data_IF_222210125832
#
_entry.id   IF_222210125832
#
_cell.length_a   1.000
_cell.length_b   1.000
_cell.length_c   1.000
_cell.angle_alpha   90.00
_cell.angle_beta   90.00
_cell.angle_gamma   90.00
#
_symmetry.space_group_name_H-M   'P 1'
#
loop_
_entity.id
_entity.type
_entity.pdbx_description
1 polymer ?
#
# COMPACT_ATOMS: atom_id res chain seq x y z
N UNK A 1 -54.52 41.54 29.21
CA UNK A 1 -54.90 41.01 27.98
C UNK A 1 -53.24 40.40 27.23
N UNK A 2 -53.31 39.20 27.24
CA UNK A 2 -52.09 38.50 26.49
C UNK A 2 -50.65 38.38 26.69
N UNK A 3 -49.91 37.13 26.98
CA UNK A 3 -50.31 35.96 27.10
C UNK A 3 -49.04 35.02 27.61
N UNK A 4 -48.76 34.49 28.96
CA UNK A 4 -47.90 33.92 29.30
C UNK A 4 -47.27 32.77 28.58
N UNK A 5 -46.16 32.92 27.80
CA UNK A 5 -45.78 31.82 27.15
C UNK A 5 -45.49 30.18 27.68
N UNK A 6 -45.92 29.07 27.15
CA UNK A 6 -46.62 27.70 27.52
C UNK A 6 -45.25 26.99 28.22
N UNK A 7 -45.46 26.91 29.59
CA UNK A 7 -44.73 25.61 30.53
C UNK A 7 -44.12 24.55 29.21
N UNK A 8 -42.74 24.19 28.82
CA UNK A 8 -42.79 22.66 27.87
C UNK A 8 -43.28 21.65 29.02
N UNK A 9 -43.91 20.82 28.71
CA UNK A 9 -44.54 19.49 29.90
C UNK A 9 -43.25 18.52 29.71
N UNK A 10 -42.82 17.64 30.76
CA UNK A 10 -42.14 16.60 30.39
C UNK A 10 -42.07 15.83 29.40
N UNK A 11 -41.35 15.30 28.54
CA UNK A 11 -40.86 14.18 27.34
C UNK A 11 -40.69 13.12 28.27
N UNK A 12 -41.90 12.64 27.56
CA UNK A 12 -41.84 11.13 28.16
C UNK A 12 -40.75 10.17 27.36
N UNK A 13 -40.06 9.90 28.36
CA UNK A 13 -38.63 8.89 27.71
C UNK A 13 -39.23 7.49 26.91
N UNK A 14 -39.27 7.71 25.50
CA UNK A 14 -39.73 5.92 25.07
C UNK A 14 -38.48 5.04 25.55
N UNK A 15 -39.50 4.58 26.64
CA UNK A 15 -39.00 2.68 27.02
C UNK A 15 -38.94 2.35 25.61
N UNK A 16 -37.61 1.91 25.26
CA UNK A 16 -37.02 1.31 24.21
C UNK A 16 -36.60 0.06 24.83
N UNK A 17 -37.47 -1.00 24.74
CA UNK A 17 -37.12 -2.46 24.35
C UNK A 17 -35.87 -2.62 24.31
N UNK A 18 -35.34 -3.85 25.66
CA UNK A 18 -34.45 -4.09 26.63
C UNK A 18 -33.57 -5.17 25.55
N UNK A 19 -34.32 -5.44 24.31
CA UNK A 19 -33.72 -6.06 23.40
C UNK A 19 -32.17 -6.69 23.44
N UNK A 20 -31.98 -8.04 23.08
CA UNK A 20 -30.32 -8.84 22.91
C UNK A 20 -28.94 -8.35 23.11
N UNK A 21 -29.28 -6.83 22.88
CA UNK A 21 -27.87 -6.51 22.74
C UNK A 21 -27.06 -6.46 24.13
N UNK A 22 -27.46 -5.66 25.57
CA UNK A 22 -27.30 -6.08 26.54
C UNK A 22 -26.22 -7.74 27.02
N UNK A 23 -26.56 -8.77 26.33
CA UNK A 23 -26.05 -9.68 26.71
C UNK A 23 -24.46 -10.00 26.06
N UNK A 24 -24.23 -8.86 24.92
CA UNK A 24 -23.29 -9.05 24.03
C UNK A 24 -21.73 -8.42 24.38
N UNK A 25 -21.87 -7.33 25.33
CA UNK A 25 -21.30 -6.62 26.14
C UNK A 25 -20.01 -7.10 26.74
N UNK A 26 -20.46 -8.39 27.38
CA UNK A 26 -19.64 -9.36 27.99
C UNK A 26 -18.38 -10.53 27.49
N UNK A 27 -18.98 -10.84 26.22
CA UNK A 27 -18.31 -11.93 25.97
C UNK A 27 -17.32 -11.60 24.73
N UNK A 28 -18.11 -10.21 23.42
CA UNK A 28 -17.36 -9.92 23.00
C UNK A 28 -15.96 -9.00 23.43
N UNK A 29 -14.82 -9.12 22.84
CA UNK A 29 -13.53 -8.13 23.11
C UNK A 29 -14.02 -6.92 22.10
N UNK A 30 -13.04 -5.92 22.14
CA UNK A 30 -13.29 -4.30 22.01
C UNK A 30 -13.54 -4.83 20.14
N UNK A 31 -12.64 -5.43 19.40
CA UNK A 31 -12.87 -5.97 17.61
C UNK A 31 -13.97 -6.42 17.35
N UNK A 32 -14.83 -6.92 18.16
CA UNK A 32 -16.15 -7.86 17.81
C UNK A 32 -15.81 -8.87 17.81
N UNK A 33 -14.71 -9.58 18.51
CA UNK A 33 -14.15 -10.88 18.57
C UNK A 33 -14.46 -11.77 19.98
N UNK A 34 -14.77 -12.58 19.91
CA UNK A 34 -15.22 -13.48 21.13
C UNK A 34 -13.95 -13.38 21.95
N UNK A 35 -14.19 -12.98 23.65
CA UNK A 35 -13.03 -12.81 24.17
C UNK A 35 -12.13 -13.85 24.48
N UNK A 36 -10.66 -13.81 24.27
CA UNK A 36 -9.96 -15.92 24.32
C UNK A 36 -10.49 -16.52 25.37
N UNK A 37 -11.13 -15.72 26.61
CA UNK A 37 -11.71 -16.48 27.56
C UNK A 37 -12.75 -17.04 27.57
N UNK A 38 -13.24 -16.47 26.88
CA UNK A 38 -15.12 -16.97 26.57
C UNK A 38 -14.76 -17.92 25.19
N UNK A 39 -13.97 -17.87 24.22
CA UNK A 39 -13.59 -18.80 23.63
C UNK A 39 -13.33 -20.30 23.99
N UNK A 40 -11.82 -20.11 24.81
CA UNK A 40 -11.56 -21.16 25.91
C UNK A 40 -12.39 -21.92 26.88
N UNK A 41 -13.51 -20.92 27.48
CA UNK A 41 -14.34 -21.53 27.80
C UNK A 41 -15.27 -22.66 27.41
N UNK A 42 -16.08 -21.83 26.10
CA UNK A 42 -17.06 -23.08 25.02
C UNK A 42 -15.72 -23.91 24.72
N UNK A 43 -14.63 -23.83 24.40
CA UNK A 43 -13.84 -24.71 23.64
C UNK A 43 -13.85 -26.00 24.48
N UNK A 44 -13.19 -25.85 25.97
CA UNK A 44 -13.05 -26.81 26.82
C UNK A 44 -14.74 -27.40 27.08
N UNK A 45 -15.79 -26.37 27.35
CA UNK A 45 -16.82 -26.91 27.52
C UNK A 45 -17.48 -28.23 26.97
N UNK A 46 -17.58 -27.81 25.39
CA UNK A 46 -17.53 -28.54 24.33
C UNK A 46 -16.89 -30.09 24.33
N UNK A 47 -15.34 -30.03 24.84
CA UNK A 47 -14.92 -31.08 25.13
C UNK A 47 -15.02 -31.77 26.46
N UNK A 48 -15.76 -31.24 27.46
CA UNK A 48 -16.03 -31.95 28.47
C UNK A 48 -16.77 -32.56 28.67
N UNK A 49 -18.18 -31.98 27.78
CA UNK A 49 -19.31 -32.50 27.67
C UNK A 49 -19.42 -33.45 26.45
N UNK A 50 -18.70 -33.47 25.24
CA UNK A 50 -18.73 -34.68 24.40
C UNK A 50 -17.70 -35.75 24.95
N UNK A 51 -17.27 -35.56 25.91
CA UNK A 51 -16.61 -36.99 26.85
C UNK A 51 -17.60 -37.30 27.58
N UNK A 52 -18.22 -36.88 28.10
CA UNK A 52 -19.39 -37.44 29.17
C UNK A 52 -20.38 -38.25 28.36
N UNK A 53 -20.45 -37.69 27.00
CA UNK A 53 -21.18 -38.14 26.24
C UNK A 53 -21.29 -39.38 25.71
N UNK A 54 -19.61 -39.24 25.67
CA UNK A 54 -19.26 -40.86 25.18
C UNK A 54 -19.07 -42.09 26.81
N UNK A 55 -19.56 -41.46 27.98
CA UNK A 55 -19.34 -42.42 28.77
C UNK A 55 -18.23 -42.24 29.91
N UNK A 56 -17.05 -41.11 29.33
CA UNK A 56 -15.90 -41.10 30.51
C UNK A 56 -15.97 -41.06 31.59
N UNK A 57 -15.20 -41.28 32.41
CA UNK A 57 -15.32 -40.98 33.99
C UNK A 57 -14.84 -39.60 34.19
N UNK A 58 -15.03 -38.89 35.42
CA UNK A 58 -14.68 -37.67 35.55
C UNK A 58 -12.93 -37.77 35.73
N UNK A 59 -12.04 -38.67 36.14
CA UNK A 59 -10.81 -38.81 36.42
C UNK A 59 -10.09 -39.10 35.11
N UNK A 60 -10.70 -39.69 34.16
CA UNK A 60 -9.95 -39.92 32.69
C UNK A 60 -10.31 -38.55 31.51
N UNK A 61 -11.49 -37.56 32.28
CA UNK A 61 -11.49 -36.74 31.53
C UNK A 61 -9.95 -35.03 32.17
N UNK A 62 -10.27 -35.59 33.35
CA UNK A 62 -9.01 -34.56 34.07
C UNK A 62 -7.30 -34.73 32.87
N UNK A 63 -7.22 -36.39 32.87
CA UNK A 63 -6.05 -36.92 32.36
C UNK A 63 -5.99 -36.23 30.88
N UNK A 64 -7.06 -36.31 30.48
CA UNK A 64 -7.37 -36.44 28.89
C UNK A 64 -7.33 -35.35 27.99
N UNK A 65 -7.95 -34.12 29.30
CA UNK A 65 -7.93 -32.44 28.63
C UNK A 65 -6.58 -31.74 29.95
N UNK A 66 -6.02 -32.58 30.75
CA UNK A 66 -4.95 -31.82 31.52
C UNK A 66 -5.88 -30.84 32.30
N UNK A 67 -6.98 -30.89 32.94
CA UNK A 67 -8.02 -30.33 33.41
C UNK A 67 -7.93 -30.44 35.16
N UNK A 68 -7.85 -29.67 36.14
CA UNK A 68 -7.96 -29.79 37.60
C UNK A 68 -9.44 -30.38 37.78
N UNK A 69 -9.71 -31.37 38.74
CA UNK A 69 -10.54 -32.19 38.96
C UNK A 69 -11.80 -31.30 39.02
N UNK A 70 -11.72 -29.97 40.01
CA UNK A 70 -12.73 -28.85 40.24
C UNK A 70 -13.25 -28.67 39.09
N UNK A 71 -12.28 -28.18 37.88
CA UNK A 71 -12.82 -27.15 36.70
C UNK A 71 -13.58 -28.43 35.90
N UNK A 72 -13.09 -30.08 35.77
CA UNK A 72 -14.24 -30.98 35.21
C UNK A 72 -15.40 -30.91 36.43
N UNK A 73 -15.30 -30.80 37.27
CA UNK A 73 -16.53 -30.94 38.19
C UNK A 73 -17.93 -29.87 37.96
N UNK A 74 -16.98 -28.66 38.01
CA UNK A 74 -17.91 -27.66 37.72
C UNK A 74 -17.87 -27.38 36.13
N UNK A 75 -17.46 -27.89 35.17
CA UNK A 75 -17.96 -28.55 34.12
C UNK A 75 -18.85 -28.94 33.35
N UNK A 76 -18.86 -29.97 33.73
CA UNK A 76 -20.02 -31.16 34.04
C UNK A 76 -21.02 -31.33 34.40
N UNK A 77 -21.58 -30.20 35.75
CA UNK A 77 -22.84 -29.86 36.61
C UNK A 77 -23.25 -28.65 35.83
N UNK A 78 -22.66 -27.87 34.75
CA UNK A 78 -23.13 -26.62 34.29
C UNK A 78 -24.62 -26.82 33.59
N UNK A 79 -25.02 -26.66 33.34
CA UNK A 79 -26.11 -26.69 32.39
C UNK A 79 -26.11 -26.04 30.49
N UNK A 80 -25.60 -24.94 30.69
CA UNK A 80 -25.68 -24.05 30.03
C UNK A 80 -23.60 -23.38 30.25
N UNK A 81 -23.24 -22.95 28.70
CA UNK A 81 -22.07 -21.98 28.66
C UNK A 81 -22.31 -20.75 29.46
N UNK A 82 -23.64 -20.03 29.41
CA UNK A 82 -23.92 -19.19 29.82
C UNK A 82 -23.77 -18.81 31.62
N UNK A 83 -24.40 -19.84 32.30
CA UNK A 83 -23.84 -19.99 33.50
C UNK A 83 -22.58 -19.94 33.86
N UNK A 84 -21.66 -20.70 33.07
CA UNK A 84 -20.14 -20.85 33.29
C UNK A 84 -19.54 -19.21 32.92
N UNK A 85 -20.21 -18.37 32.36
CA UNK A 85 -19.14 -17.26 31.93
C UNK A 85 -20.07 -16.15 32.87
N UNK A 86 -21.31 -15.98 33.11
CA UNK A 86 -21.84 -15.07 34.47
C UNK A 86 -20.99 -14.49 34.85
N UNK A 87 -20.57 -15.35 35.70
CA UNK A 87 -19.08 -14.97 36.72
C UNK A 87 -18.58 -14.24 36.57
N UNK A 88 -17.52 -14.59 35.29
CA UNK A 88 -17.03 -13.81 34.75
C UNK A 88 -17.12 -12.48 33.22
N UNK A 89 -18.04 -12.19 33.15
CA UNK A 89 -18.53 -11.53 32.39
C UNK A 89 -18.84 -10.72 33.22
N UNK A 90 -20.03 -10.41 34.29
CA UNK A 90 -20.42 -9.53 35.54
C UNK A 90 -18.90 -9.11 36.18
N UNK A 91 -17.92 -8.88 35.74
CA UNK A 91 -16.85 -8.47 36.40
C UNK A 91 -16.86 -6.81 35.47
N UNK A 92 -17.68 -5.98 35.87
CA UNK A 92 -17.27 -4.41 35.42
C UNK A 92 -16.40 -3.91 36.06
N UNK A 93 -15.67 -3.50 35.13
CA UNK A 93 -14.41 -2.70 35.22
C UNK A 93 -14.50 -1.31 34.71
N UNK A 94 -13.71 -0.41 35.92
CA UNK A 94 -13.85 1.53 35.14
C UNK A 94 -13.55 1.46 34.05
N UNK A 95 -12.87 0.43 33.22
CA UNK A 95 -12.31 1.15 31.65
C UNK A 95 -13.96 1.02 31.01
N UNK A 96 -14.71 -0.03 31.68
CA UNK A 96 -16.06 -0.48 30.84
C UNK A 96 -17.28 0.86 30.07
N UNK A 97 -17.15 1.35 30.88
CA UNK A 97 -18.06 3.28 30.48
C UNK A 97 -17.01 3.88 29.63
N UNK A 98 -16.17 3.55 29.32
CA UNK A 98 -15.13 4.10 28.15
C UNK A 98 -14.81 3.86 27.58
N UNK A 99 -15.02 2.41 26.60
CA UNK A 99 -14.60 1.46 25.85
C UNK A 99 -15.30 1.49 24.65
N UNK A 100 -15.98 2.24 24.21
CA UNK A 100 -17.21 3.06 23.39
C UNK A 100 -16.19 3.94 22.73
N UNK A 101 -15.77 4.87 23.17
CA UNK A 101 -14.79 6.14 23.09
C UNK A 101 -13.61 5.99 22.79
N UNK A 102 -12.70 4.65 23.59
CA UNK A 102 -11.95 3.98 22.78
C UNK A 102 -11.57 3.37 21.67
N UNK A 103 -12.45 2.62 21.38
CA UNK A 103 -13.10 1.96 19.94
C UNK A 103 -13.50 3.03 19.31
N UNK A 104 -14.03 4.11 19.09
CA UNK A 104 -14.56 5.14 17.83
C UNK A 104 -12.78 5.78 17.47
N UNK A 105 -12.31 6.15 18.05
CA UNK A 105 -11.03 6.82 17.93
C UNK A 105 -9.89 6.05 17.28
N UNK A 106 -9.62 4.29 17.93
CA UNK A 106 -9.12 3.77 17.10
C UNK A 106 -9.70 3.25 16.20
N UNK A 107 -10.93 3.28 15.42
CA UNK A 107 -11.00 3.72 14.08
C UNK A 107 -11.09 4.54 13.44
N UNK A 108 -10.85 5.73 13.73
CA UNK A 108 -10.66 7.13 13.27
C UNK A 108 -9.13 7.28 13.16
N UNK A 109 -8.18 6.34 13.65
CA UNK A 109 -6.30 5.73 13.24
C UNK A 109 -5.69 6.33 14.32
N UNK A 110 -6.51 6.42 15.80
CA UNK A 110 -5.85 7.49 16.92
C UNK A 110 -4.95 6.03 17.55
N UNK A 111 -3.91 6.02 17.37
CA UNK A 111 -2.76 4.83 18.19
C UNK A 111 -2.20 5.34 19.26
N UNK A 112 -2.58 6.70 19.83
CA UNK A 112 -1.71 7.26 20.96
C UNK A 112 -2.46 7.04 22.08
N UNK A 113 -1.62 6.27 22.83
CA UNK A 113 -2.51 5.59 24.78
C UNK A 113 -2.32 6.96 25.52
N UNK A 114 -1.27 8.14 24.79
CA UNK A 114 -1.23 8.89 26.03
C UNK A 114 -2.45 10.24 25.85
N UNK A 115 -2.60 10.27 23.72
CA UNK A 115 -3.75 11.18 23.97
C UNK A 115 -5.00 10.28 24.10
N UNK A 116 -5.07 9.12 24.24
CA UNK A 116 -6.46 8.41 24.50
C UNK A 116 -6.82 8.49 25.65
N UNK A 117 -5.55 8.52 26.82
CA UNK A 117 -5.69 8.58 28.18
C UNK A 117 -6.16 9.86 28.35
N UNK A 118 -5.73 11.08 28.18
CA UNK A 118 -6.10 12.13 28.33
C UNK A 118 -7.52 12.48 28.06
N UNK A 119 -8.06 11.86 26.74
CA UNK A 119 -9.01 12.24 26.67
C UNK A 119 -10.36 11.22 27.30
N UNK A 120 -9.90 10.26 28.00
CA UNK A 120 -11.18 9.50 28.98
C UNK A 120 -10.74 9.97 30.20
N UNK A 121 -9.61 10.22 30.67
CA UNK A 121 -9.71 11.29 31.76
C UNK A 121 -10.50 12.35 31.51
N UNK A 122 -10.65 12.89 30.54
CA UNK A 122 -11.45 14.43 30.74
C UNK A 122 -12.97 13.71 30.59
N UNK A 123 -13.40 12.85 30.11
CA UNK A 123 -14.99 11.89 30.36
C UNK A 123 -15.26 11.46 31.99
N UNK A 124 -14.28 11.78 32.93
CA UNK A 124 -14.18 11.32 33.94
C UNK A 124 -13.83 10.20 34.84
N UNK A 125 -12.94 9.49 33.39
CA UNK A 125 -11.74 8.26 33.99
C UNK A 125 -11.33 8.60 34.92
N UNK A 126 -11.40 7.23 36.51
CA UNK A 126 -10.29 7.65 37.29
C UNK A 126 -8.91 6.96 37.41
N UNK A 127 -8.34 5.94 36.29
CA UNK A 127 -7.75 5.01 36.00
C UNK A 127 -6.24 5.78 35.25
N UNK A 128 -5.10 4.99 35.73
CA UNK A 128 -4.15 5.11 35.25
C UNK A 128 -3.99 4.91 33.47
N UNK A 129 -2.59 5.23 33.28
CA UNK A 129 -2.49 4.95 31.90
C UNK A 129 -2.06 3.30 31.28
N UNK A 130 -1.48 2.80 32.60
CA UNK A 130 -1.06 1.97 32.34
C UNK A 130 -2.65 0.57 32.06
N UNK A 131 -3.83 1.39 32.54
CA UNK A 131 -4.76 0.61 32.60
C UNK A 131 -5.54 0.61 30.76
N UNK A 132 -5.14 1.79 30.92
CA UNK A 132 -5.47 1.77 29.11
C UNK A 132 -4.69 1.15 28.12
N UNK A 133 -3.40 1.37 28.78
CA UNK A 133 -2.50 0.59 27.67
C UNK A 133 -2.36 -0.95 27.50
N UNK A 134 -2.91 -1.61 28.57
CA UNK A 134 -3.08 -3.03 28.64
C UNK A 134 -4.37 -3.07 27.55
N UNK A 135 -5.24 -2.30 27.78
CA UNK A 135 -6.47 -2.57 27.16
C UNK A 135 -6.22 -2.55 25.42
N UNK A 136 -5.60 -1.53 24.97
CA UNK A 136 -5.22 -1.19 23.83
C UNK A 136 -4.06 -1.94 23.15
N UNK A 137 -3.60 -2.92 23.84
CA UNK A 137 -2.30 -3.85 23.87
C UNK A 137 -3.27 -5.51 22.85
N UNK A 138 -4.48 -5.39 22.80
CA UNK A 138 -5.11 -6.55 22.28
C UNK A 138 -5.53 -5.55 20.73
N UNK A 139 -5.85 -4.74 20.72
CA UNK A 139 -5.90 -4.18 19.53
C UNK A 139 -4.79 -4.28 17.95
N UNK A 140 -5.31 -5.24 17.17
CA UNK A 140 -4.03 -4.98 15.73
C UNK A 140 -4.16 -4.01 15.45
N UNK A 141 -3.80 -2.91 15.40
CA UNK A 141 -3.21 -1.91 14.39
C UNK A 141 -4.52 -2.21 12.98
N UNK A 142 -4.80 -1.45 12.70
CA UNK A 142 -5.60 -1.58 11.21
C UNK A 142 -4.65 -1.46 10.40
N UNK A 143 -4.52 -2.59 9.44
CA UNK A 143 -2.99 -3.17 8.25
C UNK A 143 -2.93 -1.26 8.41
N UNK A 144 -1.17 -1.17 8.24
CA UNK A 144 -0.95 0.18 8.20
C UNK A 144 -0.86 0.45 7.07
N UNK A 145 -1.90 1.76 6.48
CA UNK A 145 -2.55 2.55 5.16
C UNK A 145 -1.11 1.82 4.26
N UNK A 146 -1.24 1.83 2.71
CA UNK A 146 0.25 1.43 2.64
C UNK A 146 0.78 2.84 2.18
N UNK A 147 2.01 3.12 2.88
CA UNK A 147 2.60 4.13 2.70
C UNK A 147 2.73 4.74 0.80
N UNK A 148 2.25 5.15 0.44
CA UNK A 148 2.13 6.12 -0.85
C UNK A 148 3.38 5.89 -1.50
N UNK A 149 3.62 5.12 -2.76
CA UNK A 149 4.67 4.51 -3.06
C UNK A 149 5.53 5.77 -3.43
N UNK A 150 6.84 5.55 -3.31
CA UNK A 150 7.79 6.99 -3.65
C UNK A 150 7.40 7.13 -5.04
N UNK A 151 7.41 8.31 -5.56
CA UNK A 151 7.11 8.55 -7.33
C UNK A 151 8.66 8.42 -7.31
N UNK A 152 8.48 7.73 -8.61
CA UNK A 152 10.06 7.35 -9.34
C UNK A 152 10.81 8.13 -9.87
N UNK A 153 12.09 8.25 -9.67
CA UNK A 153 13.03 9.66 -9.81
C UNK A 153 12.69 9.64 -11.53
N UNK A 154 12.94 11.24 -12.13
CA UNK A 154 12.22 11.36 -13.39
C UNK A 154 13.49 10.92 -14.19
N UNK A 155 14.94 10.35 -13.87
CA UNK A 155 15.90 9.67 -15.28
C UNK A 155 14.85 8.06 -15.10
N UNK A 156 14.29 7.36 -13.97
CA UNK A 156 14.02 6.18 -14.12
C UNK A 156 12.89 6.29 -15.53
N UNK A 157 12.18 7.29 -15.37
CA UNK A 157 10.94 7.43 -16.24
C UNK A 157 11.28 7.25 -17.34
N UNK A 158 12.24 8.47 -17.83
CA UNK A 158 13.04 8.70 -18.98
C UNK A 158 13.74 7.14 -19.24
N UNK A 159 14.64 6.53 -19.00
CA UNK A 159 14.91 5.57 -19.06
C UNK A 159 13.56 4.53 -19.18
N UNK A 160 12.65 4.38 -18.63
CA UNK A 160 11.29 3.46 -19.10
C UNK A 160 10.90 4.00 -20.76
N UNK A 161 10.55 5.18 -20.90
CA UNK A 161 9.95 5.88 -21.88
C UNK A 161 11.29 5.16 -23.33
N UNK A 162 12.70 5.52 -22.84
CA UNK A 162 13.73 5.35 -23.78
C UNK A 162 13.63 3.65 -24.30
N UNK A 163 13.60 2.78 -23.43
CA UNK A 163 13.61 1.26 -23.48
C UNK A 163 12.09 0.95 -24.34
N UNK A 164 12.86 -0.45 -25.34
CA UNK A 164 11.47 -0.97 -26.09
C UNK A 164 10.64 -1.54 -24.72
N UNK A 165 9.18 -1.34 -25.34
CA UNK A 165 8.78 -2.07 -24.37
C UNK A 165 8.72 -3.84 -23.99
N UNK A 166 8.93 -4.24 -25.61
CA UNK A 166 9.17 -5.41 -25.01
C UNK A 166 10.95 -5.94 -23.95
N UNK A 167 11.26 -5.08 -23.70
CA UNK A 167 12.34 -5.21 -23.11
C UNK A 167 12.22 -4.63 -21.15
N UNK A 168 10.93 -4.17 -21.01
CA UNK A 168 11.69 -3.93 -19.90
C UNK A 168 10.45 -4.89 -19.09
N UNK A 169 10.91 -4.62 -17.40
CA UNK A 169 10.27 -5.26 -16.36
C UNK A 169 9.06 -4.98 -16.15
N UNK A 170 8.23 -6.20 -15.93
CA UNK A 170 6.84 -6.11 -15.89
C UNK A 170 6.48 -4.93 -14.61
N UNK A 171 6.90 -4.75 -13.56
CA UNK A 171 7.01 -4.38 -12.34
C UNK A 171 7.11 -2.39 -13.11
N UNK A 172 7.77 -1.99 -13.89
CA UNK A 172 8.28 -0.99 -14.70
C UNK A 172 7.51 -0.70 -15.65
N UNK A 173 6.92 -1.88 -16.32
CA UNK A 173 5.89 -1.95 -17.54
C UNK A 173 4.49 -1.08 -16.66
N UNK A 174 4.30 -1.72 -15.78
CA UNK A 174 3.33 -1.05 -14.79
C UNK A 174 3.45 -0.01 -14.32
N UNK A 175 4.65 0.49 -13.63
CA UNK A 175 4.73 1.73 -13.44
C UNK A 175 4.59 2.97 -14.48
N UNK A 176 5.44 2.87 -14.95
CA UNK A 176 4.85 3.72 -16.67
C UNK A 176 3.83 3.98 -16.48
N UNK A 177 2.93 2.91 -16.94
CA UNK A 177 1.20 2.84 -17.40
C UNK A 177 0.74 3.89 -16.38
N UNK A 178 0.72 3.15 -15.02
CA UNK A 178 0.24 4.41 -13.90
C UNK A 178 0.52 5.35 -13.72
N UNK A 179 1.77 5.97 -14.43
CA UNK A 179 2.41 7.32 -14.11
C UNK A 179 1.81 7.82 -15.62
N UNK A 180 1.29 7.27 -16.40
CA UNK A 180 1.60 7.69 -18.16
C UNK A 180 -0.55 8.23 -17.88
N UNK A 181 -1.46 7.30 -17.11
CA UNK A 181 -2.54 7.77 -16.65
C UNK A 181 -2.72 8.86 -15.73
N UNK A 182 -1.75 9.35 -15.26
CA UNK A 182 -1.78 10.52 -14.32
C UNK A 182 -1.33 11.65 -14.59
N UNK A 183 -0.72 11.74 -15.97
CA UNK A 183 -0.04 12.56 -17.13
C UNK A 183 -0.20 12.28 -18.25
N UNK A 184 -1.40 13.89 -19.19
CA UNK A 184 -1.89 13.60 -20.21
C UNK A 184 -0.04 13.95 -21.24
N UNK A 185 0.66 15.06 -20.44
CA UNK A 185 2.26 15.35 -21.19
C UNK A 185 2.85 14.39 -21.36
N UNK A 186 2.78 13.25 -20.30
CA UNK A 186 3.89 12.08 -20.27
C UNK A 186 3.91 11.11 -20.95
N UNK A 187 2.18 10.99 -21.17
CA UNK A 187 1.63 10.03 -22.48
C UNK A 187 2.24 10.14 -23.37
N UNK A 188 1.53 11.59 -23.97
CA UNK A 188 1.91 11.88 -25.38
C UNK A 188 3.59 11.78 -25.80
N UNK A 189 3.81 12.43 -24.60
CA UNK A 189 6.03 12.25 -25.14
C UNK A 189 6.02 10.90 -25.33
N UNK A 190 5.54 9.79 -24.50
CA UNK A 190 6.03 8.56 -24.40
C UNK A 190 5.68 8.07 -25.99
N UNK A 191 4.91 8.87 -26.15
CA UNK A 191 3.89 8.15 -27.79
C UNK A 191 4.51 8.35 -28.98
N UNK A 192 5.25 9.71 -28.90
CA UNK A 192 6.02 10.60 -29.97
C UNK A 192 7.51 9.61 -29.53
N UNK A 193 7.90 9.66 -28.67
CA UNK A 193 9.38 8.95 -28.41
C UNK A 193 9.52 7.62 -28.65
N UNK A 194 8.10 6.52 -28.81
CA UNK A 194 8.50 5.74 -29.30
C UNK A 194 7.72 5.57 -31.05
N UNK A 195 7.36 6.09 -31.67
CA UNK A 195 6.77 6.34 -32.66
C UNK A 195 8.27 6.94 -33.20
N UNK A 196 8.99 7.61 -32.53
CA UNK A 196 10.03 8.40 -33.75
C UNK A 196 11.07 7.22 -33.50
N UNK A 197 11.02 6.60 -32.43
CA UNK A 197 12.16 4.94 -32.08
C UNK A 197 11.60 4.18 -33.13
N UNK A 198 10.46 4.04 -33.40
CA UNK A 198 10.10 2.90 -34.47
C UNK A 198 10.22 3.48 -36.25
N UNK A 199 10.07 4.62 -36.31
CA UNK A 199 10.43 5.27 -37.65
C UNK A 199 11.99 4.98 -38.09
N UNK A 200 12.42 5.75 -36.88
CA UNK A 200 14.54 4.94 -37.12
C UNK A 200 14.88 4.32 -36.98
N UNK A 201 14.25 2.63 -36.73
CA UNK A 201 14.36 1.40 -36.44
C UNK A 201 14.04 0.89 -38.30
N UNK A 202 12.80 0.97 -38.44
CA UNK A 202 12.43 1.21 -39.53
C UNK A 202 12.74 1.19 -40.78
N UNK A 203 13.71 2.53 -40.92
CA UNK A 203 14.03 3.45 -41.65
C UNK A 203 12.62 4.57 -42.86
N UNK A 204 11.64 4.86 -41.79
CA UNK A 204 10.67 5.50 -42.43
C UNK A 204 10.67 7.04 -42.10
N UNK A 205 11.71 7.67 -42.52
CA UNK A 205 12.07 9.31 -43.38
C UNK A 205 10.49 9.55 -43.77
N UNK A 206 10.10 9.06 -44.82
CA UNK A 206 8.74 9.07 -45.63
C UNK A 206 7.62 10.04 -44.27
N UNK A 207 7.51 9.14 -42.90
CA UNK A 207 6.49 9.58 -42.05
C UNK A 207 7.12 10.67 -41.07
N UNK A 208 8.27 11.47 -41.22
CA UNK A 208 8.33 12.53 -40.72
C UNK A 208 8.10 13.78 -40.22
N UNK A 209 7.03 14.13 -41.68
CA UNK A 209 6.56 15.22 -41.92
C UNK A 209 5.50 14.99 -41.09
N UNK A 210 4.25 13.90 -41.24
CA UNK A 210 3.33 13.84 -40.41
C UNK A 210 3.66 13.56 -39.10
N UNK A 211 4.94 12.88 -38.83
CA UNK A 211 4.91 12.72 -37.32
C UNK A 211 5.33 14.51 -36.36
N UNK A 212 6.11 15.11 -37.53
CA UNK A 212 6.06 16.75 -36.63
C UNK A 212 4.69 17.50 -36.47
N UNK A 213 4.10 17.11 -37.39
CA UNK A 213 2.47 18.19 -37.54
C UNK A 213 1.74 16.88 -35.91
N UNK A 214 1.60 15.65 -35.95
CA UNK A 214 1.53 15.44 -34.28
C UNK A 214 1.63 16.01 -33.62
N UNK A 215 3.15 16.09 -33.20
CA UNK A 215 3.78 16.53 -32.42
C UNK A 215 4.04 18.07 -31.95
N UNK A 216 3.34 18.89 -32.63
CA UNK A 216 2.51 20.11 -32.93
C UNK A 216 1.08 20.63 -32.24
N UNK A 217 0.15 19.32 -31.86
CA UNK A 217 -1.07 19.28 -32.13
C UNK A 217 -1.19 19.22 -30.44
N UNK A 218 0.43 18.81 -29.96
CA UNK A 218 -0.13 18.00 -28.70
C UNK A 218 0.67 19.66 -27.81
N UNK A 219 0.38 20.03 -26.27
CA UNK A 219 0.93 20.91 -25.67
C UNK A 219 2.28 20.61 -24.92
N UNK A 220 3.18 20.60 -26.39
CA UNK A 220 4.52 19.65 -25.52
C UNK A 220 5.46 20.96 -26.03
N UNK A 221 6.07 22.07 -25.30
CA UNK A 221 6.80 23.16 -25.78
C UNK A 221 8.44 22.15 -26.26
N UNK A 222 8.88 21.76 -25.12
CA UNK A 222 9.86 21.12 -25.34
C UNK A 222 10.32 20.13 -26.83
N UNK A 223 8.96 19.44 -27.30
CA UNK A 223 8.81 18.66 -28.81
C UNK A 223 9.06 19.83 -29.73
N UNK A 224 7.86 20.54 -29.50
CA UNK A 224 8.06 21.64 -30.18
C UNK A 224 9.60 22.33 -30.76
N UNK A 225 10.52 22.86 -29.65
CA UNK A 225 11.75 23.04 -30.34
C UNK A 225 12.25 21.94 -30.37
N UNK A 226 12.13 20.88 -30.34
CA UNK A 226 13.20 20.00 -31.68
C UNK A 226 12.54 19.49 -32.71
N UNK A 227 11.23 19.58 -32.88
CA UNK A 227 10.73 19.92 -34.42
C UNK A 227 10.93 20.80 -35.43
N UNK A 228 11.11 22.27 -34.39
CA UNK A 228 11.93 23.61 -34.77
C UNK A 228 12.98 23.62 -35.41
N UNK A 229 14.09 22.61 -34.80
CA UNK A 229 15.36 22.14 -34.79
C UNK A 229 15.31 21.33 -36.37
N UNK A 230 14.53 19.99 -35.97
CA UNK A 230 14.16 18.90 -37.35
C UNK A 230 13.97 19.60 -38.68
N UNK A 231 13.41 21.14 -38.75
CA UNK A 231 12.56 21.26 -40.25
C UNK A 231 13.29 22.29 -40.86
N UNK A 232 14.79 22.92 -39.44
CA UNK A 232 15.64 23.57 -40.43
C UNK A 232 16.57 22.34 -41.70
N UNK A 233 16.62 21.16 -41.11
CA UNK A 233 17.74 20.41 -41.77
C UNK A 233 16.85 19.06 -42.11
N UNK A 234 15.80 19.44 -42.70
CA UNK A 234 14.17 18.39 -43.05
C UNK A 234 14.96 17.20 -44.11
N UNK A 235 15.57 17.76 -44.77
CA UNK A 235 16.08 16.89 -46.16
C UNK A 235 16.88 16.03 -45.47
N UNK A 236 17.60 16.39 -44.82
CA UNK A 236 18.64 15.70 -43.87
C UNK A 236 18.55 15.09 -43.20
N UNK A 237 17.05 15.29 -42.17
CA UNK A 237 16.95 14.09 -41.06
C UNK A 237 15.84 13.25 -42.31
N UNK A 238 15.17 13.16 -43.13
CA UNK A 238 14.93 12.14 -43.26
C UNK A 238 15.86 11.18 -44.29
N UNK A 239 16.62 12.23 -45.14
CA UNK A 239 17.48 11.44 -45.24
C UNK A 239 18.25 10.08 -44.54
N UNK A 240 18.94 10.85 -43.50
CA UNK A 240 19.25 10.26 -42.12
C UNK A 240 18.14 8.69 -41.57
N UNK A 241 17.08 9.17 -41.37
CA UNK A 241 15.86 8.47 -41.16
C UNK A 241 15.53 6.91 -42.53
N UNK A 242 15.80 7.40 -43.48
CA UNK A 242 15.38 6.31 -44.31
C UNK A 242 17.06 5.73 -45.44
N UNK A 243 18.34 6.04 -44.58
CA UNK A 243 19.54 5.43 -45.74
C UNK A 243 19.71 4.69 -44.48
N UNK A 244 20.20 3.03 -45.13
CA UNK A 244 20.66 2.02 -44.55
C UNK A 244 21.90 2.48 -44.17
N UNK A 245 22.75 3.24 -44.75
CA UNK A 245 24.17 3.67 -43.95
C UNK A 245 24.31 4.68 -43.16
N UNK A 246 24.89 4.84 -42.14
CA UNK A 246 25.28 5.59 -41.34
C UNK A 246 26.62 5.78 -41.15
N UNK A 247 27.10 6.81 -40.51
CA UNK A 247 28.32 6.75 -40.11
C UNK A 247 29.06 6.76 -38.82
N UNK A 248 28.33 5.29 -38.09
CA UNK A 248 28.61 4.95 -36.88
C UNK A 248 29.73 4.18 -37.41
N UNK A 249 29.88 3.32 -37.91
CA UNK A 249 31.68 2.50 -38.20
C UNK A 249 32.72 3.57 -38.66
N UNK A 250 32.33 5.08 -38.92
CA UNK A 250 33.43 5.84 -39.40
C UNK A 250 33.65 6.34 -38.23
N UNK A 251 32.70 6.88 -37.68
CA UNK A 251 32.46 7.69 -36.12
C UNK A 251 33.54 6.47 -34.91
N UNK A 252 32.95 5.35 -34.71
CA UNK A 252 34.01 4.06 -34.10
C UNK A 252 35.36 4.49 -34.45
N UNK A 253 35.82 4.27 -35.70
CA UNK A 253 37.22 4.33 -36.11
C UNK A 253 37.65 5.80 -35.67
N UNK A 254 37.30 6.73 -36.00
CA UNK A 254 37.62 8.59 -35.58
C UNK A 254 37.95 8.35 -34.22
N UNK A 255 36.78 7.61 -33.19
CA UNK A 255 36.91 7.51 -31.98
C UNK A 255 38.08 6.86 -31.32
N UNK A 256 38.34 5.48 -31.86
CA UNK A 256 39.59 4.92 -31.95
C UNK A 256 40.94 5.20 -31.97
N UNK A 257 40.95 6.31 -33.10
CA UNK A 257 42.33 7.23 -33.59
C UNK A 257 42.03 8.17 -32.61
N UNK A 258 41.36 8.96 -32.17
CA UNK A 258 41.29 10.05 -30.91
C UNK A 258 41.86 9.45 -29.51
N UNK A 259 41.22 8.56 -29.55
CA UNK A 259 41.62 7.41 -28.10
C UNK A 259 43.32 7.27 -28.11
N UNK A 260 44.07 6.63 -29.28
CA UNK A 260 44.69 6.14 -30.01
C UNK A 260 45.82 7.73 -29.41
N UNK A 261 45.55 8.38 -30.07
CA UNK A 261 46.32 10.06 -30.09
C UNK A 261 46.35 10.17 -28.42
N UNK A 262 45.44 10.46 -27.81
CA UNK A 262 45.47 10.89 -26.51
C UNK A 262 46.33 9.65 -25.69
N UNK A 263 46.13 8.83 -25.99
CA UNK A 263 46.52 8.09 -25.16
C UNK A 263 48.72 7.95 -25.52
N UNK A 264 48.97 8.83 -27.13
CA UNK A 264 50.24 9.08 -26.93
C UNK A 264 50.56 10.83 -26.64
N UNK A 265 49.80 11.85 -25.76
CA UNK A 265 49.09 12.61 -25.35
C UNK A 265 49.29 14.08 -26.52
N UNK A 266 48.68 13.34 -27.63
CA UNK A 266 48.99 14.06 -28.88
C UNK A 266 50.18 14.00 -29.73
N UNK A 267 51.50 13.44 -28.94
CA UNK A 267 53.16 13.72 -29.51
C UNK A 267 52.77 12.65 -31.01
N UNK A 268 51.95 11.71 -30.94
CA UNK A 268 52.15 10.60 -32.18
C UNK A 268 52.21 11.42 -33.90
N UNK A 269 52.99 11.58 -34.34
CA UNK A 269 52.72 11.86 -35.29
C UNK A 269 52.15 10.84 -36.77
N UNK A 270 51.87 11.13 -37.56
CA UNK A 270 50.78 10.42 -38.68
C UNK A 270 52.02 8.81 -38.90
N UNK A 271 53.04 8.93 -38.99
CA UNK A 271 53.57 7.51 -39.09
C UNK A 271 53.25 6.84 -37.90
N UNK A 272 53.53 7.05 -36.64
CA UNK A 272 53.52 6.42 -35.28
C UNK A 272 52.05 6.18 -35.26
N UNK A 273 51.04 6.94 -35.95
CA UNK A 273 49.80 6.80 -35.68
C UNK A 273 49.25 5.82 -36.81
N UNK A 274 49.73 5.41 -37.74
CA UNK A 274 49.75 4.51 -38.79
C UNK A 274 49.92 3.07 -38.23
N UNK A 275 50.97 3.18 -38.03
CA UNK A 275 52.06 1.58 -36.92
C UNK A 275 51.08 1.50 -36.13
N UNK A 276 50.70 2.20 -35.01
CA UNK A 276 49.43 1.55 -33.85
C UNK A 276 48.46 1.23 -34.85
N UNK A 277 47.66 1.92 -35.47
CA UNK A 277 46.35 1.30 -36.20
C UNK A 277 46.62 -0.25 -37.24
N UNK A 278 47.24 0.33 -37.93
CA UNK A 278 47.94 -1.06 -39.27
C UNK A 278 48.10 -2.11 -38.48
N UNK A 279 49.19 -1.85 -37.45
CA UNK A 279 49.66 -3.33 -36.95
C UNK A 279 49.42 -3.81 -35.25
N UNK A 280 48.07 -3.41 -35.41
CA UNK A 280 46.95 -4.08 -33.64
C UNK A 280 46.76 -5.62 -34.18
N UNK A 281 47.55 -6.24 -33.83
CA UNK A 281 47.22 -7.35 -33.02
C UNK A 281 46.36 -7.35 -32.03
#
# INVERSE_FOLDING_TARGET
MFEKPPVPEPTTVPTGDDGPLAASIGTLDVCGRERRLVVRTRERFALVQDLLHEGASLESICHRLQLDRSTVRRFARATSIDELLVKTINRSTILDAHRPHLHQRWNEGCDDTAQLHREIAALGFTGGIQTVRRYLRNFTPSAPTPAPRSAPRPRRVVRWIMTNPGNLLDDDALSLKEIRVGCPELNAVTDHARDFAEMMRDLRGDQLPQWMERVEQDPLPALHSLVNGLRRDQDAVVAGLSSPWSSGQVEGQNTRVKLLKRAGYGRANFDLLRKRILHRT
#
